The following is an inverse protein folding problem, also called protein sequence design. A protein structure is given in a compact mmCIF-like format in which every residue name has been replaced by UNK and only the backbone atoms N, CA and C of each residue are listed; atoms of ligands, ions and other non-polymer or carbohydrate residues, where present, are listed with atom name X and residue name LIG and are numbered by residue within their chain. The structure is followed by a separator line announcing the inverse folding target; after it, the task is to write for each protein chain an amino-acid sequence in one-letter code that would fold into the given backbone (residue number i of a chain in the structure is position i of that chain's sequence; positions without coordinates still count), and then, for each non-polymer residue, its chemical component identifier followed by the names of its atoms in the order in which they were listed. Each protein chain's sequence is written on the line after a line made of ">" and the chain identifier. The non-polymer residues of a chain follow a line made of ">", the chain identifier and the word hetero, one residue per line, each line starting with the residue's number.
data_IF_120922021059
#
_entry.id   IF_120922021059
#
_cell.length_a   1.000
_cell.length_b   1.000
_cell.length_c   1.000
_cell.angle_alpha   90.00
_cell.angle_beta   90.00
_cell.angle_gamma   90.00
#
_symmetry.space_group_name_H-M   'P 1'
#
loop_
_entity.id
_entity.type
_entity.pdbx_description
1 polymer ?
#
# COMPACT_ATOMS: atom_id res chain seq x y z
N UNK A 1 11.13 55.63 -57.15
CA UNK A 1 12.18 54.75 -56.64
C UNK A 1 12.60 55.20 -55.07
N UNK A 2 12.48 56.31 -54.44
CA UNK A 2 13.07 56.29 -53.14
C UNK A 2 12.12 56.19 -52.00
N UNK A 3 10.84 56.15 -52.20
CA UNK A 3 9.53 56.29 -51.15
C UNK A 3 9.63 54.69 -50.67
N UNK A 4 9.48 53.75 -51.75
CA UNK A 4 9.74 52.03 -51.62
C UNK A 4 10.47 51.51 -50.77
N UNK A 5 12.09 52.31 -50.54
CA UNK A 5 13.07 51.62 -49.69
C UNK A 5 12.73 52.19 -48.11
N UNK A 6 12.02 53.11 -47.95
CA UNK A 6 11.70 53.72 -46.53
C UNK A 6 10.58 52.91 -46.10
N UNK A 7 9.70 52.78 -47.00
CA UNK A 7 8.45 51.42 -46.24
C UNK A 7 9.23 50.02 -45.63
N UNK A 8 10.15 49.47 -46.06
CA UNK A 8 10.38 48.35 -46.34
C UNK A 8 11.85 48.60 -44.94
N UNK A 9 12.17 49.59 -44.91
CA UNK A 9 13.25 49.99 -43.76
C UNK A 9 12.38 49.73 -42.14
N UNK A 10 11.11 50.53 -42.32
CA UNK A 10 10.30 50.45 -41.58
C UNK A 10 9.88 49.44 -40.85
N UNK A 11 9.18 48.56 -42.31
CA UNK A 11 8.93 47.45 -41.60
C UNK A 11 10.13 46.29 -41.29
N UNK A 12 11.31 46.49 -41.60
CA UNK A 12 12.31 45.17 -40.98
C UNK A 12 12.61 46.01 -39.67
N UNK A 13 12.83 47.16 -39.47
CA UNK A 13 12.69 48.01 -37.97
C UNK A 13 11.79 47.31 -36.69
N UNK A 14 10.12 47.46 -37.12
CA UNK A 14 9.66 47.24 -36.59
C UNK A 14 9.44 45.55 -35.98
N UNK A 15 9.52 44.76 -37.24
CA UNK A 15 9.62 43.20 -36.64
C UNK A 15 10.87 42.72 -36.61
N UNK A 16 12.07 43.76 -36.35
CA UNK A 16 13.20 43.52 -35.46
C UNK A 16 12.75 43.66 -34.25
N UNK A 17 11.95 44.49 -33.44
CA UNK A 17 11.72 45.48 -32.51
C UNK A 17 11.05 44.76 -31.96
N UNK A 18 9.56 43.85 -32.50
CA UNK A 18 8.44 42.92 -32.27
C UNK A 18 9.22 41.56 -31.80
N UNK A 19 10.52 40.98 -32.90
CA UNK A 19 11.30 40.13 -32.33
C UNK A 19 11.79 40.33 -31.26
N UNK A 20 12.72 40.65 -30.38
CA UNK A 20 13.73 41.30 -29.53
C UNK A 20 12.48 41.49 -28.46
N UNK A 21 11.36 42.58 -28.21
CA UNK A 21 9.97 41.81 -27.48
C UNK A 21 9.41 40.83 -27.16
N UNK A 22 9.47 39.66 -27.99
CA UNK A 22 9.33 38.61 -27.95
C UNK A 22 10.51 37.21 -27.29
N UNK A 23 11.39 37.62 -27.96
CA UNK A 23 13.00 37.24 -27.05
C UNK A 23 12.70 37.58 -25.68
N UNK A 24 12.85 38.87 -25.17
CA UNK A 24 12.50 39.19 -23.87
C UNK A 24 11.74 38.42 -23.52
N UNK A 25 10.17 38.26 -23.95
CA UNK A 25 9.41 37.79 -22.84
C UNK A 25 9.65 36.36 -22.60
N UNK A 26 10.48 35.49 -23.71
CA UNK A 26 10.48 34.42 -23.57
C UNK A 26 11.85 33.94 -22.18
N UNK A 27 12.81 35.21 -22.38
CA UNK A 27 13.57 34.87 -20.88
C UNK A 27 13.01 35.79 -19.72
N UNK A 28 12.22 36.39 -19.53
CA UNK A 28 11.36 36.56 -18.65
C UNK A 28 10.39 35.35 -17.86
N UNK A 29 10.08 34.28 -18.81
CA UNK A 29 8.87 33.38 -18.40
C UNK A 29 10.45 32.61 -18.05
N UNK A 30 11.62 32.27 -18.63
CA UNK A 30 12.43 31.28 -18.22
C UNK A 30 12.96 31.75 -16.71
N UNK A 31 13.13 32.72 -16.56
CA UNK A 31 13.93 33.44 -15.35
C UNK A 31 12.71 33.00 -14.00
N UNK A 32 11.64 33.60 -14.92
CA UNK A 32 10.46 33.82 -13.43
C UNK A 32 10.21 31.93 -13.66
N UNK A 33 10.33 30.88 -13.75
CA UNK A 33 10.28 29.49 -13.54
C UNK A 33 11.35 28.98 -12.84
N UNK A 34 12.63 29.40 -13.46
CA UNK A 34 13.65 29.18 -12.68
C UNK A 34 13.55 29.87 -11.22
N UNK A 35 13.02 31.03 -10.70
CA UNK A 35 12.76 31.47 -9.58
C UNK A 35 11.83 31.25 -8.94
N UNK A 36 10.81 29.99 -9.35
CA UNK A 36 9.74 29.52 -8.68
C UNK A 36 10.34 28.19 -8.23
N UNK A 37 11.30 27.15 -9.20
CA UNK A 37 12.08 26.39 -8.73
C UNK A 37 12.96 26.04 -7.56
N UNK A 38 13.53 27.46 -7.70
CA UNK A 38 14.31 28.07 -6.68
C UNK A 38 13.25 28.07 -5.14
N UNK A 39 12.55 28.78 -5.20
CA UNK A 39 11.53 29.10 -4.29
C UNK A 39 11.41 27.61 -3.51
N UNK A 40 10.78 26.90 -4.45
CA UNK A 40 10.37 25.79 -4.19
C UNK A 40 11.38 24.72 -3.74
N UNK A 41 12.77 24.51 -3.74
CA UNK A 41 13.77 23.83 -3.30
C UNK A 41 14.26 24.92 -1.78
N UNK A 42 14.35 26.15 -1.64
CA UNK A 42 14.31 26.86 -0.52
C UNK A 42 13.29 26.71 0.40
N UNK A 43 11.83 26.48 -0.04
CA UNK A 43 10.61 26.20 1.00
C UNK A 43 10.74 24.81 1.39
N UNK A 44 11.25 23.86 0.67
CA UNK A 44 11.98 22.64 1.04
C UNK A 44 13.02 22.92 2.03
N UNK A 45 13.80 22.81 1.83
CA UNK A 45 14.99 23.59 2.79
C UNK A 45 14.72 23.67 4.12
N UNK A 46 14.24 24.96 4.19
CA UNK A 46 13.17 25.49 4.94
C UNK A 46 12.17 24.74 5.94
N UNK A 47 11.93 23.80 5.35
CA UNK A 47 10.69 22.83 5.92
C UNK A 47 9.37 23.83 6.22
N UNK A 48 9.56 24.76 5.21
CA UNK A 48 7.96 25.79 5.06
C UNK A 48 7.16 24.95 4.00
N UNK A 49 6.99 24.05 4.03
CA UNK A 49 5.95 23.36 2.73
C UNK A 49 4.72 23.20 3.42
N UNK A 50 3.37 23.91 2.90
CA UNK A 50 2.16 23.43 3.00
C UNK A 50 1.88 22.07 3.13
N UNK A 51 2.63 21.60 2.37
CA UNK A 51 2.38 19.62 1.79
C UNK A 51 3.34 19.04 2.38
N UNK A 52 3.08 18.82 3.52
CA UNK A 52 3.56 17.58 4.27
C UNK A 52 2.49 16.38 4.79
N UNK A 53 3.83 15.21 3.88
CA UNK A 53 3.05 14.05 3.89
C UNK A 53 3.44 13.04 4.83
N UNK A 54 2.62 12.70 6.15
CA UNK A 54 3.38 11.68 6.81
C UNK A 54 3.41 10.29 6.09
N UNK A 55 3.22 10.18 5.33
CA UNK A 55 3.11 8.52 4.08
C UNK A 55 4.83 7.93 4.33
N UNK A 56 5.60 8.94 4.15
CA UNK A 56 6.86 8.55 4.16
C UNK A 56 7.97 7.91 5.48
N UNK A 57 6.95 8.79 6.76
CA UNK A 57 7.88 8.34 8.15
C UNK A 57 6.81 7.13 8.49
N UNK A 58 6.03 6.61 8.05
CA UNK A 58 5.88 5.38 8.70
C UNK A 58 6.41 4.22 7.99
N UNK A 59 6.87 3.43 9.12
CA UNK A 59 7.67 1.65 8.36
C UNK A 59 7.19 1.33 7.09
N UNK A 60 5.87 1.16 7.61
CA UNK A 60 4.08 0.59 6.59
C UNK A 60 3.36 1.70 6.55
N UNK A 61 2.72 1.55 5.26
CA UNK A 61 1.72 2.12 5.49
C UNK A 61 1.02 1.33 4.80
N UNK A 62 -0.41 1.17 6.07
CA UNK A 62 -1.32 0.19 6.15
C UNK A 62 -3.01 0.95 5.69
N UNK A 63 -3.43 0.25 4.68
CA UNK A 63 -4.91 1.49 3.85
C UNK A 63 -5.88 0.01 4.00
N UNK A 64 -6.67 0.59 4.57
CA UNK A 64 -8.33 -0.03 4.45
C UNK A 64 -9.04 0.58 3.28
N UNK A 65 -9.43 -0.24 2.44
CA UNK A 65 -10.02 -0.68 1.13
C UNK A 65 -11.61 -1.12 1.77
N UNK A 66 -13.25 -0.43 1.47
CA UNK A 66 -14.09 -1.07 1.80
C UNK A 66 -15.01 -0.65 0.58
N UNK A 67 -15.67 -1.78 -0.30
CA UNK A 67 -16.72 -1.52 -1.22
C UNK A 67 -17.67 -2.11 -0.47
N UNK A 68 -19.43 -0.84 -0.40
CA UNK A 68 -20.18 -1.34 0.70
C UNK A 68 -21.48 -0.56 -0.39
N UNK A 69 -22.59 -1.30 -0.02
CA UNK A 69 -23.72 -0.65 -0.93
C UNK A 69 -24.20 0.77 -1.00
N UNK A 70 -24.30 1.26 0.50
CA UNK A 70 -24.47 2.13 0.51
C UNK A 70 -23.56 3.22 1.63
N UNK A 71 -23.72 3.99 1.84
CA UNK A 71 -22.41 4.90 2.79
C UNK A 71 -22.96 5.12 3.93
N UNK A 72 -24.37 6.11 2.97
CA UNK A 72 -25.54 7.05 4.95
C UNK A 72 -26.19 6.25 5.83
N UNK A 73 -26.61 4.71 5.34
CA UNK A 73 -27.12 4.24 6.35
C UNK A 73 -26.04 2.98 6.62
N UNK A 74 -25.11 2.77 6.46
CA UNK A 74 -23.75 1.99 7.05
C UNK A 74 -24.57 0.88 6.00
N UNK A 75 -24.13 0.53 4.88
CA UNK A 75 -25.05 -0.54 4.17
C UNK A 75 -23.72 -1.74 4.59
N UNK A 76 -23.94 -3.02 4.13
CA UNK A 76 -23.13 -4.37 3.94
C UNK A 76 -21.98 -3.82 3.26
N UNK A 77 -20.63 -4.13 3.87
CA UNK A 77 -19.10 -4.36 3.18
C UNK A 77 -19.16 -5.01 2.33
N UNK A 78 -19.02 -4.96 1.37
CA UNK A 78 -19.00 -6.19 -0.18
C UNK A 78 -17.92 -6.36 0.01
N UNK A 79 -16.75 -5.21 -0.51
CA UNK A 79 -15.46 -5.82 -0.69
C UNK A 79 -14.63 -5.43 0.24
N UNK A 80 -13.72 -5.80 1.17
CA UNK A 80 -12.68 -5.47 2.13
C UNK A 80 -11.27 -5.93 1.59
N UNK A 81 -10.60 -4.99 1.59
CA UNK A 81 -9.60 -5.21 1.21
C UNK A 81 -8.39 -4.25 2.08
N UNK A 82 -7.42 -5.36 2.19
CA UNK A 82 -6.15 -4.48 3.56
C UNK A 82 -5.02 -4.42 2.14
N UNK A 83 -4.78 -3.22 2.56
CA UNK A 83 -3.91 -3.06 1.55
C UNK A 83 -2.43 -2.22 2.59
N UNK A 84 -1.04 -3.47 2.51
CA UNK A 84 0.27 -2.62 2.64
C UNK A 84 1.23 -2.34 2.39
N UNK A 85 1.97 -1.26 1.92
CA UNK A 85 3.29 -0.74 1.60
C UNK A 85 4.08 -0.37 2.37
N UNK A 86 5.64 -0.63 2.28
CA UNK A 86 6.51 -0.17 2.48
C UNK A 86 7.22 1.07 1.84
N UNK A 87 7.36 2.20 2.55
CA UNK A 87 7.77 3.02 1.46
C UNK A 87 9.94 3.22 1.85
N UNK A 88 10.12 2.29 2.49
CA UNK A 88 11.59 1.86 2.26
C UNK A 88 11.71 0.54 1.29
N UNK A 89 11.52 -0.28 1.49
CA UNK A 89 11.36 -1.52 0.78
C UNK A 89 10.24 -1.85 -0.53
N UNK A 90 9.67 -1.13 -1.15
CA UNK A 90 9.05 -0.61 -1.53
C UNK A 90 7.85 -2.03 -1.87
N UNK A 91 7.98 -3.22 -0.71
CA UNK A 91 7.11 -4.31 -1.28
C UNK A 91 5.77 -4.01 -0.84
N UNK A 92 4.15 -4.81 -1.62
CA UNK A 92 3.61 -4.15 -1.49
C UNK A 92 2.38 -5.85 -1.29
N UNK A 93 1.67 -5.75 -0.04
CA UNK A 93 0.79 -6.55 0.09
C UNK A 93 -0.46 -5.98 -0.36
N UNK A 94 -1.75 -6.88 -1.26
CA UNK A 94 -2.58 -6.67 -1.38
C UNK A 94 -3.67 -7.96 -0.82
N UNK A 95 -4.54 -7.96 0.55
CA UNK A 95 -4.83 -9.27 1.32
C UNK A 95 -6.99 -8.62 1.15
N UNK A 96 -6.94 -9.54 0.44
CA UNK A 96 -8.50 -9.54 0.08
C UNK A 96 -9.42 -10.30 1.33
N UNK A 97 -10.21 -10.02 2.11
CA UNK A 97 -11.14 -10.13 3.35
C UNK A 97 -12.31 -10.95 3.05
N UNK A 98 -12.86 -11.88 2.83
CA UNK A 98 -13.82 -12.57 2.18
C UNK A 98 -15.06 -11.70 3.17
N UNK A 99 -16.32 -11.12 2.73
CA UNK A 99 -17.73 -10.28 3.60
C UNK A 99 -18.06 -11.30 4.42
N UNK A 100 -17.80 -12.95 3.82
CA UNK A 100 -18.48 -13.39 5.53
C UNK A 100 -17.77 -14.55 6.24
N UNK A 101 -16.37 -13.78 6.88
CA UNK A 101 -15.43 -14.07 7.61
C UNK A 101 -15.71 -13.68 9.29
N UNK A 102 -15.93 -14.66 9.62
CA UNK A 102 -16.11 -15.08 11.10
C UNK A 102 -15.40 -14.33 12.10
N UNK A 103 -15.12 -13.25 12.49
CA UNK A 103 -14.84 -12.87 13.53
C UNK A 103 -15.18 -11.92 14.67
N UNK A 104 -14.71 -11.93 15.89
CA UNK A 104 -14.93 -10.89 17.16
C UNK A 104 -14.95 -9.78 16.66
N UNK A 105 -16.14 -8.85 16.69
CA UNK A 105 -16.43 -7.44 16.58
C UNK A 105 -15.97 -6.68 17.66
N UNK A 106 -15.35 -6.05 17.67
CA UNK A 106 -15.41 -5.22 18.98
C UNK A 106 -16.56 -4.49 19.62
N UNK A 107 -17.14 -5.29 20.66
CA UNK A 107 -18.59 -4.72 21.78
C UNK A 107 -19.79 -5.15 21.12
N UNK A 108 -19.80 -6.36 19.89
CA UNK A 108 -21.10 -7.11 19.54
C UNK A 108 -20.77 -8.83 19.51
N UNK A 109 -19.39 -8.99 19.42
CA UNK A 109 -19.21 -10.77 19.93
C UNK A 109 -18.81 -11.23 18.24
N UNK A 110 -18.71 -12.31 18.22
CA UNK A 110 -18.01 -13.10 17.08
C UNK A 110 -19.43 -13.14 15.91
N UNK A 111 -19.13 -12.48 15.17
CA UNK A 111 -19.56 -12.87 13.87
C UNK A 111 -19.27 -12.19 12.13
N UNK A 112 -20.07 -11.66 11.00
CA UNK A 112 -19.41 -11.70 9.49
C UNK A 112 -18.57 -10.40 9.70
N UNK A 113 -17.40 -10.54 9.34
CA UNK A 113 -16.62 -9.07 9.37
C UNK A 113 -17.42 -7.76 8.74
N UNK A 114 -17.93 -8.30 7.42
CA UNK A 114 -19.20 -7.28 6.64
C UNK A 114 -19.97 -6.31 7.75
N UNK A 115 -20.45 -6.98 8.56
CA UNK A 115 -21.46 -6.06 9.53
C UNK A 115 -20.44 -5.30 10.70
N UNK A 116 -19.22 -5.24 10.83
CA UNK A 116 -18.54 -4.43 11.39
C UNK A 116 -18.84 -2.73 10.77
N UNK A 117 -19.14 -2.74 9.54
CA UNK A 117 -19.21 -1.62 8.62
C UNK A 117 -20.95 -0.95 9.10
N UNK A 118 -21.57 -1.98 9.10
CA UNK A 118 -23.11 -2.00 9.13
C UNK A 118 -23.40 -1.31 10.59
N UNK A 119 -23.04 -1.73 11.86
CA UNK A 119 -23.01 -1.77 13.18
C UNK A 119 -22.36 -0.49 13.44
N UNK A 120 -21.22 -0.01 12.84
CA UNK A 120 -19.92 1.41 13.71
C UNK A 120 -19.73 1.87 12.12
N UNK A 121 -19.79 1.70 11.04
CA UNK A 121 -19.24 2.08 9.95
C UNK A 121 -17.47 2.12 9.93
N UNK A 122 -16.90 3.23 9.51
CA UNK A 122 -15.49 3.62 9.30
C UNK A 122 -14.73 2.75 10.31
N UNK A 123 -15.04 3.57 11.49
CA UNK A 123 -14.65 3.05 12.65
C UNK A 123 -14.46 1.66 12.89
N UNK A 124 -15.57 1.03 13.08
CA UNK A 124 -15.50 -0.26 13.88
C UNK A 124 -14.87 -1.36 13.18
N UNK A 125 -15.43 -1.22 11.66
CA UNK A 125 -14.85 -2.15 10.17
C UNK A 125 -13.02 -2.26 10.63
N UNK A 126 -12.52 -0.55 10.65
CA UNK A 126 -11.24 -0.54 11.00
C UNK A 126 -10.48 -1.24 11.72
N UNK A 127 -11.46 -1.23 13.07
CA UNK A 127 -10.91 -1.66 14.39
C UNK A 127 -11.07 -3.40 14.58
N UNK A 128 -11.88 -3.23 13.87
CA UNK A 128 -12.17 -5.09 13.60
C UNK A 128 -11.30 -5.60 12.84
N UNK A 129 -11.10 -5.16 11.47
CA UNK A 129 -9.53 -5.62 10.28
C UNK A 129 -8.62 -5.56 11.49
N UNK A 130 -8.35 -3.97 12.28
CA UNK A 130 -7.11 -4.05 12.97
C UNK A 130 -6.79 -4.93 13.56
N UNK A 131 -7.79 -5.71 14.21
CA UNK A 131 -7.83 -6.62 15.73
C UNK A 131 -7.93 -7.88 15.09
N UNK A 132 -8.41 -8.36 13.94
CA UNK A 132 -8.24 -9.45 13.02
C UNK A 132 -6.81 -9.94 12.65
N UNK A 133 -6.46 -9.14 11.64
CA UNK A 133 -5.19 -8.85 11.48
C UNK A 133 -3.81 -8.75 12.21
N UNK A 134 -3.95 -8.26 13.67
CA UNK A 134 -3.23 -7.82 14.57
C UNK A 134 -2.25 -7.05 13.68
N UNK A 135 -2.50 -6.15 12.96
CA UNK A 135 -2.06 -4.50 12.44
C UNK A 135 -2.50 -3.61 13.09
N UNK A 136 -1.99 -2.36 12.75
CA UNK A 136 -2.39 -1.22 12.67
C UNK A 136 -3.15 -0.72 11.07
N UNK A 137 -4.64 -0.25 11.08
CA UNK A 137 -4.89 0.57 9.93
C UNK A 137 -4.71 2.02 10.01
N UNK A 138 -3.67 2.95 9.20
CA UNK A 138 -3.11 4.17 9.26
C UNK A 138 -3.96 5.10 8.31
N UNK A 139 -5.07 4.36 7.24
CA UNK A 139 -5.76 5.34 6.45
C UNK A 139 -6.99 3.95 6.29
N UNK A 140 -7.62 4.68 5.62
CA UNK A 140 -9.04 3.85 5.43
C UNK A 140 -9.60 4.90 3.23
N UNK A 141 -10.12 4.17 3.23
CA UNK A 141 -11.03 4.15 1.62
C UNK A 141 -12.76 3.94 1.68
N UNK A 142 -13.62 3.98 1.81
CA UNK A 142 -14.95 3.73 1.84
C UNK A 142 -15.82 4.33 0.66
N UNK A 143 -16.01 3.57 -0.52
CA UNK A 143 -16.84 4.11 -1.74
C UNK A 143 -18.24 2.91 -1.71
N UNK A 144 -19.36 3.55 -2.01
CA UNK A 144 -20.05 2.96 -2.79
C UNK A 144 -20.12 2.74 -4.06
N UNK A 145 -21.03 2.27 -4.40
CA UNK A 145 -21.09 1.84 -5.95
C UNK A 145 -20.94 3.21 -7.07
N UNK A 146 -21.51 4.15 -7.16
CA UNK A 146 -21.48 5.36 -7.39
C UNK A 146 -20.41 6.27 -7.28
N UNK A 147 -19.50 6.28 -5.74
CA UNK A 147 -18.26 6.36 -5.91
C UNK A 147 -17.51 5.92 -6.38
N UNK A 148 -17.47 4.26 -6.76
CA UNK A 148 -16.25 3.29 -7.45
C UNK A 148 -16.67 4.17 -8.71
N UNK A 149 -17.66 3.81 -9.66
CA UNK A 149 -17.97 4.16 -11.04
C UNK A 149 -17.67 5.79 -11.54
N UNK A 150 -17.93 6.59 -10.62
CA UNK A 150 -17.59 7.93 -10.74
C UNK A 150 -15.60 8.11 -10.46
N UNK A 151 -15.18 7.21 -9.94
CA UNK A 151 -13.83 7.08 -9.59
C UNK A 151 -13.05 6.70 -11.22
N UNK A 152 -13.44 5.78 -11.43
CA UNK A 152 -13.17 4.99 -12.59
C UNK A 152 -13.31 5.74 -14.21
N UNK A 153 -14.47 6.57 -13.95
CA UNK A 153 -14.78 7.67 -15.10
C UNK A 153 -13.46 8.53 -15.28
N UNK A 154 -13.71 9.33 -14.47
CA UNK A 154 -12.40 10.81 -13.77
C UNK A 154 -11.07 10.15 -14.24
N UNK A 155 -10.71 8.64 -14.07
CA UNK A 155 -9.40 7.83 -14.51
C UNK A 155 -9.24 8.08 -15.83
N UNK A 156 -10.82 7.70 -16.76
CA UNK A 156 -10.74 7.32 -17.84
C UNK A 156 -10.69 6.25 -18.27
N UNK A 157 -11.16 5.28 -17.51
CA UNK A 157 -11.28 3.90 -17.46
C UNK A 157 -9.87 3.12 -17.06
N UNK A 158 -10.26 1.75 -16.94
CA UNK A 158 -8.68 1.35 -16.11
C UNK A 158 -9.39 -0.35 -17.69
N UNK A 159 -7.64 -0.19 -18.25
CA UNK A 159 -7.25 -1.23 -18.62
C UNK A 159 -8.00 -2.77 -18.07
N UNK A 160 -8.61 -3.47 -18.78
CA UNK A 160 -8.45 -4.84 -18.08
C UNK A 160 -8.60 -6.17 -19.54
N UNK A 161 -7.99 -7.02 -19.42
CA UNK A 161 -7.98 -8.14 -20.16
C UNK A 161 -9.01 -8.60 -19.91
N UNK A 162 -10.64 -9.28 -20.08
CA UNK A 162 -11.43 -9.68 -19.67
C UNK A 162 -11.48 -11.25 -20.04
N UNK A 163 -11.50 -11.89 -19.52
CA UNK A 163 -10.87 -13.66 -19.52
C UNK A 163 -11.56 -14.26 -20.26
N UNK A 164 -13.11 -13.83 -20.82
CA UNK A 164 -14.32 -14.61 -21.06
C UNK A 164 -15.38 -14.00 -21.21
N UNK A 165 -16.30 -14.33 -22.20
CA UNK A 165 -17.53 -13.88 -22.06
C UNK A 165 -18.50 -13.39 -20.82
N UNK A 166 -18.66 -12.49 -20.61
CA UNK A 166 -19.33 -12.43 -18.96
C UNK A 166 -20.82 -11.50 -19.75
N UNK A 167 -22.12 -12.34 -19.52
CA UNK A 167 -23.05 -12.07 -20.05
C UNK A 167 -24.08 -12.77 -18.57
N UNK A 168 -24.91 -11.85 -17.91
CA UNK A 168 -26.18 -11.78 -17.17
C UNK A 168 -26.83 -11.01 -17.13
N UNK A 169 -28.20 -10.79 -17.13
CA UNK A 169 -28.96 -10.03 -16.64
C UNK A 169 -30.07 -11.06 -15.80
N UNK A 170 -30.07 -9.71 -14.90
CA UNK A 170 -31.26 -9.65 -13.59
C UNK A 170 -32.16 -8.62 -13.58
N UNK A 171 -33.27 -8.60 -14.26
CA UNK A 171 -34.73 -7.68 -14.22
C UNK A 171 -34.80 -7.40 -13.01
N UNK A 172 -35.06 -8.24 -12.11
CA UNK A 172 -35.53 -7.95 -10.80
C UNK A 172 -34.20 -6.82 -9.88
N UNK A 173 -32.94 -7.28 -10.01
CA UNK A 173 -31.78 -6.38 -9.17
C UNK A 173 -31.80 -5.63 -9.99
N UNK A 174 -31.91 -5.49 -11.21
CA UNK A 174 -31.45 -4.30 -11.67
C UNK A 174 -29.86 -4.24 -12.70
N UNK A 175 -29.91 -5.48 -12.53
CA UNK A 175 -28.54 -5.92 -13.18
C UNK A 175 -27.91 -6.64 -14.61
N UNK A 176 -27.46 -5.70 -15.22
CA UNK A 176 -27.24 -6.23 -16.51
C UNK A 176 -25.32 -6.22 -16.78
N UNK A 177 -25.07 -7.33 -17.53
CA UNK A 177 -23.57 -7.73 -17.61
C UNK A 177 -23.43 -8.30 -18.66
N UNK A 178 -22.61 -7.07 -19.40
CA UNK A 178 -22.42 -7.78 -21.16
C UNK A 178 -20.68 -7.48 -21.26
N UNK A 179 -20.02 -8.40 -21.13
CA UNK A 179 -18.38 -7.99 -21.41
C UNK A 179 -18.43 -9.10 -21.79
N UNK A 180 -17.37 -8.11 -23.15
CA UNK A 180 -16.70 -9.06 -23.97
C UNK A 180 -15.22 -10.20 -23.98
N UNK A 181 -14.74 -11.13 -24.22
CA UNK A 181 -13.36 -11.62 -23.66
C UNK A 181 -11.94 -10.55 -24.50
N UNK A 182 -11.50 -10.42 -23.76
CA UNK A 182 -10.07 -9.43 -24.61
C UNK A 182 -9.34 -8.25 -23.68
N UNK A 183 -8.51 -7.76 -23.99
CA UNK A 183 -8.31 -6.17 -23.66
C UNK A 183 -8.94 -5.60 -24.29
N UNK A 184 -9.49 -4.63 -22.96
CA UNK A 184 -10.36 -3.50 -23.20
C UNK A 184 -10.22 -2.52 -22.05
N UNK A 185 -10.45 -0.64 -22.20
CA UNK A 185 -10.86 -0.16 -21.33
C UNK A 185 -12.32 -0.48 -20.78
N UNK A 186 -12.20 -0.40 -19.44
CA UNK A 186 -13.52 -0.60 -19.04
C UNK A 186 -13.82 0.73 -18.50
N UNK A 187 -14.73 1.57 -18.49
CA UNK A 187 -15.52 2.43 -18.03
C UNK A 187 -15.86 2.04 -16.97
N UNK A 188 -16.28 3.38 -15.53
CA UNK A 188 -16.80 2.56 -13.92
C UNK A 188 -18.14 2.02 -14.45
N UNK A 189 -18.80 1.99 -15.58
CA UNK A 189 -19.94 0.92 -15.30
C UNK A 189 -19.60 -0.29 -15.84
N UNK A 190 -18.86 -0.56 -16.86
CA UNK A 190 -18.19 -1.79 -17.39
C UNK A 190 -17.43 -2.21 -16.29
N UNK A 191 -16.51 -1.81 -15.57
CA UNK A 191 -16.19 -1.79 -14.38
C UNK A 191 -16.48 -2.72 -13.06
N UNK A 192 -17.97 -1.92 -12.77
CA UNK A 192 -18.64 -2.68 -11.50
C UNK A 192 -18.95 -3.54 -12.60
N UNK A 193 -19.79 -4.22 -13.55
CA UNK A 193 -20.46 -5.11 -14.18
C UNK A 193 -19.26 -6.23 -14.52
N UNK A 194 -18.03 -6.05 -14.03
CA UNK A 194 -16.49 -6.71 -14.04
C UNK A 194 -16.68 -7.45 -12.64
N UNK A 195 -16.61 -6.95 -11.75
CA UNK A 195 -16.95 -7.10 -10.54
C UNK A 195 -17.94 -7.82 -10.04
N UNK A 196 -18.95 -7.57 -10.31
CA UNK A 196 -20.19 -7.98 -9.80
C UNK A 196 -20.82 -9.37 -10.12
N UNK A 197 -20.09 -9.73 -11.44
CA UNK A 197 -20.18 -10.93 -12.42
C UNK A 197 -20.12 -12.30 -11.59
N UNK A 198 -20.60 -13.11 -11.12
CA UNK A 198 -20.68 -14.26 -10.04
C UNK A 198 -21.36 -15.48 -10.75
N UNK A 199 -21.69 -15.49 -12.32
CA UNK A 199 -22.26 -16.65 -13.04
C UNK A 199 -21.24 -17.89 -13.35
N UNK A 200 -20.32 -18.00 -12.68
CA UNK A 200 -19.07 -18.76 -13.26
C UNK A 200 -18.88 -20.41 -12.12
N UNK A 201 -17.94 -21.22 -12.88
CA UNK A 201 -17.78 -22.38 -12.19
C UNK A 201 -17.49 -22.25 -10.68
N UNK A 202 -16.20 -20.74 -10.72
CA UNK A 202 -15.39 -20.09 -9.45
C UNK A 202 -16.48 -19.89 -8.62
N UNK A 203 -17.83 -19.56 -9.25
CA UNK A 203 -18.75 -18.28 -8.20
C UNK A 203 -18.03 -16.96 -7.25
N UNK A 204 -17.96 -17.21 -5.95
CA UNK A 204 -17.32 -15.74 -5.10
C UNK A 204 -15.59 -15.70 -5.18
N UNK A 205 -14.95 -16.61 -5.87
CA UNK A 205 -13.83 -17.13 -5.69
C UNK A 205 -13.65 -16.41 -6.97
N UNK A 206 -14.18 -16.53 -8.02
CA UNK A 206 -14.18 -16.06 -9.68
C UNK A 206 -14.01 -14.91 -9.32
N UNK A 207 -15.65 -13.99 -8.17
CA UNK A 207 -15.48 -12.51 -7.87
C UNK A 207 -14.08 -12.13 -7.44
N UNK A 208 -14.08 -12.14 -6.39
CA UNK A 208 -12.54 -11.92 -5.51
C UNK A 208 -11.47 -12.17 -6.60
N UNK A 209 -10.72 -12.75 -7.67
CA UNK A 209 -9.98 -12.87 -8.48
C UNK A 209 -9.97 -11.07 -9.23
N UNK A 210 -11.50 -11.23 -9.42
CA UNK A 210 -11.87 -10.08 -10.83
C UNK A 210 -11.64 -8.53 -9.75
N UNK A 211 -12.12 -8.60 -8.57
CA UNK A 211 -11.72 -7.50 -7.77
C UNK A 211 -10.46 -7.37 -7.72
N UNK A 212 -9.80 -8.34 -7.17
CA UNK A 212 -8.28 -8.08 -7.23
C UNK A 212 -7.56 -7.51 -8.24
N UNK A 213 -8.09 -8.16 -9.58
CA UNK A 213 -7.21 -7.71 -11.23
C UNK A 213 -7.82 -6.53 -11.15
N UNK A 214 -9.06 -5.84 -11.12
CA UNK A 214 -9.28 -4.29 -11.05
C UNK A 214 -8.66 -3.86 -10.41
N UNK A 215 -7.76 -3.84 -9.31
CA UNK A 215 -7.69 -2.89 -8.15
C UNK A 215 -6.02 -2.68 -8.63
N UNK A 216 -5.81 -3.98 -8.96
CA UNK A 216 -3.93 -3.80 -9.40
C UNK A 216 -4.24 -3.14 -10.95
N UNK A 217 -5.15 -2.87 -11.68
CA UNK A 217 -5.53 -2.42 -12.92
C UNK A 217 -5.31 -0.50 -12.22
N UNK A 218 -6.74 -0.26 -11.41
CA UNK A 218 -6.70 0.90 -10.84
C UNK A 218 -5.36 1.28 -10.17
N UNK A 219 -4.69 0.92 -9.56
CA UNK A 219 -3.59 1.38 -8.58
C UNK A 219 -2.44 1.32 -10.18
N UNK A 220 -2.42 0.92 -10.91
CA UNK A 220 -1.95 1.06 -11.93
C UNK A 220 -1.56 2.46 -13.11
N UNK A 221 -3.49 2.42 -13.20
CA UNK A 221 -3.56 4.10 -13.81
C UNK A 221 -3.61 4.81 -12.69
N UNK A 222 -3.34 4.94 -11.47
CA UNK A 222 -3.36 5.84 -10.58
C UNK A 222 -1.97 6.68 -10.48
N UNK A 223 -0.99 5.48 -11.09
CA UNK A 223 0.72 5.61 -11.08
C UNK A 223 1.21 6.38 -12.30
N UNK A 224 0.15 7.14 -13.33
CA UNK A 224 0.33 7.38 -14.62
C UNK A 224 0.18 8.77 -13.53
N UNK A 225 1.10 9.44 -14.75
CA UNK A 225 1.35 11.15 -14.55
C UNK A 225 0.13 12.13 -14.48
N UNK A 226 -0.88 11.42 -15.98
CA UNK A 226 -1.71 12.32 -15.70
C UNK A 226 -2.98 12.23 -15.18
N UNK A 227 -3.24 11.12 -14.05
CA UNK A 227 -3.70 10.53 -13.27
C UNK A 227 -3.90 11.48 -11.70
N UNK A 228 -2.06 11.49 -11.52
CA UNK A 228 -1.53 11.95 -10.28
C UNK A 228 -2.10 13.71 -10.26
N UNK A 229 -1.78 14.40 -11.47
CA UNK A 229 -2.39 15.62 -11.64
C UNK A 229 -3.80 16.25 -11.43
N UNK A 230 -4.87 14.82 -11.60
CA UNK A 230 -6.56 14.66 -11.64
C UNK A 230 -6.72 14.55 -9.91
N UNK A 231 -5.94 14.31 -9.20
CA UNK A 231 -5.98 13.79 -7.73
C UNK A 231 -6.84 15.06 -7.05
N UNK A 232 -6.15 16.13 -7.29
CA UNK A 232 -7.14 17.22 -6.22
C UNK A 232 -8.69 17.26 -6.48
N UNK A 233 -8.80 17.33 -8.09
CA UNK A 233 -9.81 17.13 -8.68
C UNK A 233 -10.97 15.92 -8.51
N UNK A 234 -10.26 15.02 -8.76
CA UNK A 234 -10.76 13.71 -7.82
C UNK A 234 -11.84 13.60 -6.34
N UNK A 235 -10.60 14.24 -5.56
CA UNK A 235 -10.63 14.38 -3.96
C UNK A 235 -11.94 15.10 -3.88
N UNK A 236 -11.78 16.31 -4.54
CA UNK A 236 -13.31 17.45 -4.38
C UNK A 236 -14.51 16.99 -4.86
N UNK A 237 -14.54 16.14 -6.28
CA UNK A 237 -15.84 15.77 -7.08
C UNK A 237 -15.86 14.75 -6.50
N UNK A 238 -15.54 13.94 -5.60
CA UNK A 238 -15.90 12.64 -4.89
C UNK A 238 -16.42 13.09 -3.36
N UNK A 239 -16.40 14.25 -3.25
CA UNK A 239 -17.13 14.32 -1.49
C UNK A 239 -18.52 14.17 -1.58
N UNK A 240 -18.69 13.20 -0.65
CA UNK A 240 -20.60 12.65 -0.67
C UNK A 240 -20.42 10.97 -1.39
N UNK A 241 -19.58 10.72 -2.36
CA UNK A 241 -19.36 9.03 -2.70
C UNK A 241 -18.00 8.46 -2.16
N UNK A 242 -17.29 8.98 -1.86
CA UNK A 242 -15.95 8.62 -0.71
C UNK A 242 -16.08 8.96 0.69
N UNK A 243 -16.06 7.93 1.55
CA UNK A 243 -15.66 8.35 2.75
C UNK A 243 -14.08 7.99 3.17
N UNK A 244 -13.25 8.78 3.46
CA UNK A 244 -12.15 8.47 3.46
C UNK A 244 -10.97 8.99 4.56
N UNK A 245 -10.34 8.86 5.28
CA UNK A 245 -9.10 9.92 5.83
C UNK A 245 -7.56 10.25 5.03
N UNK A 246 -7.49 9.65 4.13
CA UNK A 246 -6.60 10.16 3.22
C UNK A 246 -7.10 11.39 2.55
N UNK A 247 -6.03 12.42 2.83
CA UNK A 247 -5.85 13.56 2.27
C UNK A 247 -5.20 13.72 0.85
N UNK A 248 -5.70 14.20 -0.36
CA UNK A 248 -4.98 14.78 -1.12
C UNK A 248 -3.22 15.13 -1.37
N UNK A 249 -2.54 15.49 -0.39
CA UNK A 249 -1.32 15.31 -0.22
C UNK A 249 -0.58 13.68 0.18
N UNK A 250 -1.31 12.92 0.69
CA UNK A 250 -1.21 11.72 1.29
C UNK A 250 -1.59 11.12 0.13
N UNK A 251 -2.81 11.00 -1.00
CA UNK A 251 -2.90 10.48 -1.99
C UNK A 251 -1.80 10.83 -2.81
N UNK A 252 -1.17 11.78 -3.10
CA UNK A 252 -0.14 11.98 -4.10
C UNK A 252 1.40 11.42 -3.59
N UNK A 253 1.50 11.31 -2.43
CA UNK A 253 3.02 10.50 -2.08
C UNK A 253 2.49 9.15 -2.31
N UNK A 254 1.31 8.85 -1.67
CA UNK A 254 1.17 7.41 -2.32
C UNK A 254 1.16 7.14 -3.29
N UNK A 255 1.25 7.84 -4.31
CA UNK A 255 1.07 7.78 -6.25
C UNK A 255 2.28 7.68 -6.37
N UNK A 256 2.75 8.39 -5.95
CA UNK A 256 4.47 8.37 -6.32
C UNK A 256 4.99 7.41 -5.56
N UNK A 257 4.71 6.98 -4.24
CA UNK A 257 5.16 5.81 -4.04
C UNK A 257 4.67 4.21 -4.75
N UNK A 258 4.09 4.02 -4.96
CA UNK A 258 3.32 2.92 -6.03
C UNK A 258 4.25 3.34 -7.30
N UNK A 259 4.31 4.20 -7.80
CA UNK A 259 5.01 4.32 -9.73
C UNK A 259 6.68 4.24 -8.97
N UNK A 260 7.07 4.04 -7.52
CA UNK A 260 8.49 3.59 -7.76
C UNK A 260 8.59 2.01 -7.29
N UNK A 261 7.72 0.79 -7.50
CA UNK A 261 7.17 0.06 -6.83
C UNK A 261 7.49 -1.06 -8.36
N UNK A 262 8.13 -1.86 -8.40
CA UNK A 262 8.14 -2.91 -9.29
C UNK A 262 7.18 -4.03 -9.29
N UNK A 263 6.37 -4.45 -10.67
CA UNK A 263 5.28 -5.61 -10.52
C UNK A 263 5.61 -6.83 -9.67
N UNK A 264 6.96 -7.03 -9.53
CA UNK A 264 7.20 -8.40 -8.82
C UNK A 264 6.95 -8.16 -7.29
N UNK A 265 7.02 -6.81 -6.59
CA UNK A 265 6.99 -6.60 -4.84
C UNK A 265 6.15 -6.45 -4.97
N UNK A 266 4.49 -6.69 -5.90
CA UNK A 266 2.68 -7.00 -5.35
C UNK A 266 2.65 -8.51 -5.07
N UNK A 267 2.12 -8.66 -3.58
CA UNK A 267 1.98 -9.65 -3.44
C UNK A 267 0.42 -9.71 -3.30
N UNK A 268 -0.52 -10.29 -3.62
CA UNK A 268 -1.76 -10.33 -3.93
C UNK A 268 -2.47 -11.58 -3.35
N UNK A 269 -3.07 -11.48 -2.24
CA UNK A 269 -3.77 -13.07 -0.97
C UNK A 269 -4.77 -12.17 -0.64
N UNK A 270 -5.63 -13.86 -0.76
CA UNK A 270 -6.64 -13.99 0.16
C UNK A 270 -6.95 -14.69 1.49
N UNK A 271 -7.89 -13.98 2.63
CA UNK A 271 -7.63 -14.63 3.66
C UNK A 271 -8.34 -16.70 3.73
N UNK A 272 -7.17 -16.91 4.29
CA UNK A 272 -7.35 -18.47 3.96
C UNK A 272 -8.69 -19.15 5.47
N UNK A 273 -10.11 -19.69 4.87
CA UNK A 273 -11.23 -19.75 5.54
C UNK A 273 -11.41 -21.01 4.87
N UNK A 274 -12.12 -22.05 6.41
CA UNK A 274 -13.49 -23.16 6.09
C UNK A 274 -14.76 -22.64 5.86
N UNK A 275 -15.57 -23.33 4.97
CA UNK A 275 -17.04 -23.20 5.35
C UNK A 275 -18.04 -23.59 6.01
N UNK A 276 -18.46 -22.77 7.22
CA UNK A 276 -19.03 -23.69 8.29
C UNK A 276 -20.71 -23.12 8.04
N UNK A 277 -21.63 -23.72 8.95
CA UNK A 277 -22.94 -23.44 9.02
C UNK A 277 -23.28 -23.89 10.60
N UNK A 278 -23.07 -22.27 11.12
CA UNK A 278 -23.89 -21.91 12.87
C UNK A 278 -25.22 -21.47 12.98
N UNK A 279 -26.32 -22.49 13.42
CA UNK A 279 -27.18 -22.14 13.61
C UNK A 279 -27.68 -21.69 12.52
N UNK A 280 -27.86 -22.33 11.25
CA UNK A 280 -28.37 -22.41 9.71
C UNK A 280 -27.71 -21.18 8.95
N UNK A 281 -26.89 -20.39 9.53
CA UNK A 281 -26.23 -19.20 8.63
C UNK A 281 -24.65 -19.59 8.17
N UNK A 282 -24.38 -19.41 7.33
CA UNK A 282 -23.25 -19.58 6.12
C UNK A 282 -21.87 -18.47 6.72
N UNK A 283 -20.76 -18.92 7.54
CA UNK A 283 -19.96 -18.59 7.97
C UNK A 283 -18.41 -18.93 7.02
N UNK A 284 -17.70 -17.84 7.17
CA UNK A 284 -16.73 -18.41 6.19
C UNK A 284 -15.46 -18.25 8.25
N UNK A 285 -15.17 -19.64 8.26
CA UNK A 285 -13.79 -19.76 9.69
C UNK A 285 -12.67 -19.64 9.73
N UNK A 286 -11.99 -18.77 10.21
CA UNK A 286 -10.45 -18.14 9.71
C UNK A 286 -9.71 -19.12 10.79
N UNK A 287 -8.58 -19.77 10.50
CA UNK A 287 -7.61 -19.86 11.32
C UNK A 287 -6.72 -18.54 12.15
N UNK A 288 -7.80 -17.93 13.06
CA UNK A 288 -7.11 -16.34 13.57
C UNK A 288 -5.54 -16.34 13.40
N UNK A 289 -5.16 -16.89 14.22
CA UNK A 289 -3.28 -16.98 14.58
C UNK A 289 -2.88 -17.46 13.45
N UNK A 290 -3.08 -18.34 12.44
CA UNK A 290 -2.48 -18.79 11.28
C UNK A 290 -2.59 -17.28 10.41
N UNK A 291 -3.52 -17.04 10.13
CA UNK A 291 -3.81 -15.62 9.64
C UNK A 291 -2.77 -14.46 9.81
N UNK A 292 -2.88 -14.31 11.28
CA UNK A 292 -1.65 -13.26 11.58
C UNK A 292 -0.74 -13.53 11.62
N UNK A 293 -0.19 -14.68 11.43
CA UNK A 293 1.35 -14.92 11.45
C UNK A 293 1.67 -15.17 10.16
N UNK A 294 0.53 -15.47 9.04
CA UNK A 294 1.03 -15.01 7.56
C UNK A 294 0.53 -13.75 7.61
N UNK A 295 0.35 -13.15 7.78
CA UNK A 295 -0.22 -11.35 7.45
C UNK A 295 1.57 -10.70 8.02
N UNK A 296 1.59 -11.42 9.33
CA UNK A 296 3.08 -10.73 10.19
C UNK A 296 3.68 -11.06 8.84
N UNK A 297 4.19 -12.33 8.43
CA UNK A 297 5.63 -13.24 7.63
C UNK A 297 5.29 -12.15 5.94
N UNK A 298 4.50 -11.86 5.38
CA UNK A 298 4.26 -10.79 4.58
C UNK A 298 4.58 -9.99 4.68
N UNK A 299 4.22 -8.85 5.48
CA UNK A 299 4.78 -7.55 5.66
C UNK A 299 5.72 -7.05 6.60
N UNK A 300 6.32 -8.08 7.39
CA UNK A 300 7.73 -7.50 8.34
C UNK A 300 8.80 -9.21 7.29
N UNK A 301 7.80 -9.74 7.39
CA UNK A 301 9.08 -11.19 6.40
C UNK A 301 9.01 -12.37 7.37
N UNK A 302 9.89 -13.14 7.21
CA UNK A 302 9.82 -14.47 7.26
C UNK A 302 9.91 -14.46 9.22
N UNK A 303 10.59 -13.78 9.88
CA UNK A 303 11.57 -13.54 11.00
C UNK A 303 10.10 -12.42 11.97
N UNK A 304 8.97 -11.94 11.68
CA UNK A 304 8.55 -11.26 11.95
C UNK A 304 7.81 -11.87 14.07
N UNK A 305 8.18 -11.06 14.77
CA UNK A 305 7.84 -11.48 15.77
C UNK A 305 9.13 -11.89 16.63
N UNK A 306 9.99 -12.42 15.88
CA UNK A 306 11.33 -13.12 16.78
C UNK A 306 11.80 -11.72 17.10
N UNK A 307 11.90 -11.85 18.55
CA UNK A 307 12.45 -11.01 19.77
C UNK A 307 13.98 -11.25 19.77
N UNK A 308 14.84 -10.02 18.98
CA UNK A 308 16.23 -10.31 19.22
C UNK A 308 16.79 -9.28 19.74
N UNK A 309 18.15 -9.52 20.64
CA UNK A 309 19.07 -8.20 21.10
C UNK A 309 20.31 -9.00 20.48
N UNK A 310 20.63 -7.34 19.93
CA UNK A 310 21.97 -7.45 19.11
C UNK A 310 22.93 -6.62 20.49
N UNK A 311 23.90 -7.43 20.75
CA UNK A 311 25.46 -7.28 21.48
C UNK A 311 26.51 -7.08 20.57
N UNK A 312 27.02 -5.86 20.89
CA UNK A 312 28.96 -5.65 20.66
C UNK A 312 29.41 -6.05 21.17
N UNK A 313 30.15 -7.57 21.13
CA UNK A 313 31.31 -8.37 21.36
C UNK A 313 32.46 -7.99 21.13
N UNK A 314 32.83 -7.32 19.92
CA UNK A 314 33.98 -6.85 19.41
C UNK A 314 34.23 -5.09 19.39
N UNK A 315 33.99 -4.51 20.57
CA UNK A 315 34.58 -3.36 20.50
C UNK A 315 34.30 -2.33 19.49
N UNK A 316 34.00 -2.18 18.01
CA UNK A 316 33.67 -1.27 17.26
C UNK A 316 32.48 -0.56 17.32
N UNK A 317 32.46 0.73 17.51
CA UNK A 317 31.47 1.18 17.14
C UNK A 317 30.57 1.73 16.14
N UNK A 318 28.99 1.11 16.87
CA UNK A 318 28.34 1.10 15.41
C UNK A 318 27.54 -0.26 15.22
N UNK A 319 28.51 -1.06 14.97
CA UNK A 319 28.35 -2.25 14.53
C UNK A 319 27.08 -3.33 14.45
N UNK A 320 26.90 -3.04 16.13
CA UNK A 320 25.36 -3.32 16.84
C UNK A 320 24.56 -3.04 16.23
N UNK A 321 24.72 -1.36 16.28
CA UNK A 321 22.82 -1.15 15.07
C UNK A 321 23.07 -1.37 14.21
N UNK A 322 24.50 -0.84 13.10
CA UNK A 322 24.14 -1.94 11.60
C UNK A 322 23.61 -2.95 11.60
N UNK A 323 24.11 -3.80 12.48
CA UNK A 323 23.10 -5.30 11.89
C UNK A 323 21.94 -5.57 12.61
N UNK A 324 21.40 -4.71 13.56
CA UNK A 324 20.18 -4.54 14.28
C UNK A 324 19.29 -3.79 13.16
N UNK A 325 19.82 -3.10 12.29
CA UNK A 325 18.67 -1.86 11.73
C UNK A 325 18.54 -3.06 9.99
N UNK A 326 19.62 -3.92 9.62
CA UNK A 326 19.46 -5.45 8.38
C UNK A 326 19.18 -6.56 9.40
N UNK A 327 18.64 -6.38 10.13
CA UNK A 327 17.87 -8.01 11.19
C UNK A 327 16.40 -7.37 11.29
N UNK A 328 15.75 -5.71 11.41
CA UNK A 328 14.55 -5.25 11.29
C UNK A 328 14.49 -5.09 9.88
N UNK A 329 15.27 -4.73 8.67
CA UNK A 329 14.61 -5.23 7.48
C UNK A 329 14.30 -6.75 7.19
N UNK A 330 14.91 -7.84 7.54
CA UNK A 330 14.58 -9.17 7.45
C UNK A 330 13.38 -9.31 8.31
N UNK A 331 12.69 -8.29 9.36
CA UNK A 331 11.10 -8.67 9.97
C UNK A 331 11.62 -9.03 11.43
N UNK A 332 12.59 -8.86 11.77
CA UNK A 332 13.17 -9.16 13.29
C UNK A 332 12.60 -8.10 14.55
N UNK A 333 12.17 -8.09 15.36
CA UNK A 333 11.75 -7.30 16.50
C UNK A 333 12.95 -6.82 17.47
N UNK A 334 13.67 -6.34 17.18
CA UNK A 334 14.64 -5.42 18.09
C UNK A 334 14.56 -5.14 19.05
N UNK A 335 14.85 -5.90 20.39
CA UNK A 335 14.34 -5.49 21.59
C UNK A 335 15.45 -4.56 22.30
N UNK A 336 16.53 -5.00 22.16
CA UNK A 336 17.69 -3.90 22.95
C UNK A 336 19.26 -4.17 21.70
N UNK A 337 20.06 -3.20 21.57
CA UNK A 337 21.28 -2.89 21.04
C UNK A 337 22.15 -2.26 22.00
N UNK A 338 23.19 -3.54 22.54
CA UNK A 338 23.84 -2.78 23.55
C UNK A 338 25.36 -3.28 23.02
N UNK A 339 26.22 -3.32 24.09
CA UNK A 339 27.49 -4.00 24.33
C UNK A 339 27.20 -5.21 25.15
N UNK A 340 28.20 -6.29 24.39
CA UNK A 340 28.34 -7.79 25.35
C UNK A 340 29.11 -7.47 26.14
N UNK A 341 29.12 -8.70 27.52
CA UNK A 341 29.71 -8.55 28.68
C UNK A 341 31.27 -8.39 28.84
N UNK A 342 32.17 -8.67 27.57
CA UNK A 342 33.04 -8.08 26.62
C UNK A 342 33.26 -8.26 25.72
N UNK A 343 34.75 -7.46 24.91
CA UNK A 343 35.23 -7.42 23.76
C UNK A 343 36.02 -8.31 23.38
N UNK A 344 36.32 -10.03 23.74
CA UNK A 344 37.26 -10.82 23.32
C UNK A 344 36.41 -11.44 22.27
N UNK A 345 35.11 -11.39 21.92
CA UNK A 345 34.48 -12.46 20.58
C UNK A 345 35.08 -12.53 19.67
N UNK A 346 35.72 -14.16 19.64
CA UNK A 346 36.63 -13.88 18.25
C UNK A 346 35.58 -14.04 16.99
N UNK A 347 34.26 -15.18 17.64
CA UNK A 347 33.26 -15.61 16.56
C UNK A 347 31.89 -14.94 17.22
N UNK A 348 31.17 -14.72 16.17
CA UNK A 348 30.12 -14.11 16.39
C UNK A 348 29.06 -15.40 16.85
N UNK A 349 28.65 -15.12 17.98
CA UNK A 349 27.55 -16.30 18.65
C UNK A 349 26.26 -15.93 18.02
N UNK A 350 25.09 -16.89 18.06
CA UNK A 350 23.76 -16.44 17.37
C UNK A 350 23.14 -17.88 19.05
N UNK A 351 22.45 -17.06 20.14
CA UNK A 351 22.40 -18.11 21.16
C UNK A 351 20.36 -18.03 20.74
N UNK A 352 20.05 -18.62 20.41
CA UNK A 352 18.59 -19.58 20.00
C UNK A 352 17.78 -19.77 21.17
N UNK A 353 16.63 -18.90 21.95
CA UNK A 353 16.01 -19.60 23.06
C UNK A 353 14.85 -20.32 22.50
N UNK A 354 14.07 -19.90 21.67
CA UNK A 354 12.74 -20.15 20.25
C UNK A 354 12.98 -21.02 19.19
N UNK A 355 12.53 -22.35 19.56
CA UNK A 355 12.20 -23.43 18.37
C UNK A 355 11.36 -23.08 17.16
N UNK A 356 11.28 -21.88 17.29
CA UNK A 356 9.90 -21.30 15.99
C UNK A 356 11.26 -19.62 15.35
N UNK A 357 12.44 -19.76 15.91
CA UNK A 357 13.14 -19.04 14.99
C UNK A 357 14.04 -19.92 13.76
N UNK A 358 13.77 -19.19 12.85
CA UNK A 358 14.32 -19.87 11.89
C UNK A 358 15.76 -19.19 11.38
N UNK A 359 16.50 -19.67 11.10
CA UNK A 359 17.99 -18.94 10.59
C UNK A 359 18.05 -19.51 9.28
N UNK A 360 17.10 -18.90 8.26
CA UNK A 360 17.45 -19.33 6.78
C UNK A 360 18.65 -19.01 6.64
N UNK A 361 19.08 -19.09 4.99
CA UNK A 361 20.35 -18.63 4.31
C UNK A 361 20.31 -16.97 4.24
N UNK A 362 19.47 -16.31 3.90
CA UNK A 362 19.31 -14.75 3.91
C UNK A 362 19.97 -14.03 5.36
N UNK A 363 18.98 -14.59 6.64
CA UNK A 363 20.39 -14.48 7.89
C UNK A 363 21.33 -14.74 8.19
N UNK A 364 21.49 -15.57 7.67
CA UNK A 364 23.57 -16.44 7.63
C UNK A 364 24.29 -15.42 6.82
N UNK A 365 23.65 -14.76 6.22
CA UNK A 365 24.43 -13.86 5.08
C UNK A 365 24.67 -12.64 5.64
N UNK A 366 24.37 -11.92 7.01
CA UNK A 366 24.56 -11.26 7.78
C UNK A 366 26.23 -11.01 8.43
N UNK A 367 26.24 -12.52 8.82
CA UNK A 367 27.92 -12.49 9.17
C UNK A 367 28.46 -13.38 8.73
N UNK A 368 30.05 -13.22 8.85
CA UNK A 368 30.90 -13.83 8.14
C UNK A 368 31.32 -14.84 8.45
N UNK A 369 31.32 -15.27 9.78
CA UNK A 369 31.69 -16.54 10.50
C UNK A 369 31.00 -17.01 11.87
N UNK A 370 30.15 -17.75 12.64
CA UNK A 370 29.42 -18.05 13.59
C UNK A 370 28.96 -19.10 13.99
N UNK A 371 28.83 -18.71 15.17
CA UNK A 371 28.58 -20.69 16.24
C UNK A 371 26.95 -20.31 16.87
N UNK A 372 26.07 -21.26 15.77
CA UNK A 372 25.02 -21.29 16.76
C UNK A 372 24.98 -22.10 17.92
N UNK A 373 24.48 -21.89 19.44
CA UNK A 373 24.31 -22.27 20.65
C UNK A 373 22.77 -22.10 20.95
N UNK A 374 21.83 -23.37 21.08
CA UNK A 374 20.46 -23.84 21.31
C UNK A 374 20.26 -23.72 22.52
N UNK A 375 19.59 -22.75 23.36
CA UNK A 375 19.22 -23.43 24.81
C UNK A 375 18.13 -22.82 24.92
N UNK A 376 17.16 -23.88 23.90
CA UNK A 376 15.85 -23.51 24.26
C UNK A 376 14.82 -22.95 25.76
N UNK A 377 14.18 -22.18 25.61
CA UNK A 377 14.30 -21.60 27.04
C UNK A 377 12.14 -21.06 27.22
N UNK A 378 11.52 -21.85 28.50
CA UNK A 378 10.25 -21.16 28.11
C UNK A 378 9.63 -20.57 28.90
N UNK A 379 10.15 -19.48 29.85
CA UNK A 379 10.30 -18.15 29.77
C UNK A 379 10.69 -16.85 29.25
N UNK A 380 11.63 -17.06 28.33
CA UNK A 380 12.67 -15.41 27.90
C UNK A 380 11.66 -14.37 26.93
N UNK A 381 11.82 -13.59 27.02
CA UNK A 381 11.20 -12.36 26.66
C UNK A 381 12.11 -12.24 25.32
N UNK A 382 13.32 -12.84 24.99
CA UNK A 382 14.38 -13.07 23.91
C UNK A 382 14.19 -14.38 23.21
N UNK A 383 13.99 -14.19 21.61
CA UNK A 383 13.97 -15.18 21.12
C UNK A 383 15.04 -15.76 20.58
N UNK A 384 16.23 -14.74 20.32
CA UNK A 384 17.46 -14.99 20.07
C UNK A 384 18.51 -13.50 20.10
N UNK A 385 19.04 -14.13 20.73
CA UNK A 385 20.53 -13.05 21.23
C UNK A 385 21.93 -13.30 20.30
N UNK A 386 22.75 -12.00 19.74
CA UNK A 386 22.96 -12.08 18.47
C UNK A 386 24.49 -11.09 19.47
N UNK A 387 25.84 -11.91 19.66
CA UNK A 387 27.23 -11.22 20.01
C UNK A 387 28.20 -10.96 19.33
N UNK A 388 28.32 -9.86 18.06
CA UNK A 388 28.80 -9.81 17.50
C UNK A 388 30.46 -9.81 17.65
N UNK A 389 31.27 -11.13 16.46
CA UNK A 389 32.44 -11.14 16.79
C UNK A 389 33.83 -10.44 16.37
N UNK A 390 34.79 -10.84 16.69
CA UNK A 390 35.68 -9.90 15.24
C UNK A 390 35.71 -10.39 14.23
N UNK A 391 35.20 -11.42 13.70
CA UNK A 391 34.81 -12.39 12.48
C UNK A 391 33.93 -11.30 11.58
N UNK A 392 33.36 -10.32 12.52
CA UNK A 392 32.16 -9.41 11.71
C UNK A 392 33.16 -7.86 11.06
N UNK A 393 34.78 -7.97 10.95
CA UNK A 393 35.39 -7.27 10.64
C UNK A 393 36.18 -8.10 9.51
N UNK A 394 36.37 -7.56 7.95
CA UNK A 394 37.33 -8.03 6.90
C UNK A 394 38.58 -7.00 7.48
#
# INVERSE_FOLDING_TARGET
>A
MYENNLGERIRRKKGRELKKKKEKKVILIMFSVLLLVVLIFLLKYFGIFPFSSDIMSYNRVNILIVGCDEIENHGRADTIVFLSISPKTKDVLILSIPRDTRVEIPGRGMDKINHAYAFGGEKLISKTVSSFLDVPIHFYTVADFNGFVNIIDELGGVEIDVEKEMHYVDKAGGVEINLYPGKQILDGEKSLQYIRFRHDKLGDLGRIKRQQKLALAVIKKMMNFDSITKIPQISEGMKGYIETNIKAQDAIALANLFRGVNQEKFRVETVQSKPVYIEGVSYLEPNVEEVQQRVKSLIYGKNSGVKVEVLNGNAMSGIAYKIAKDLELQGFEIVNVDNADNFDYEKTKIIVYSKEVNLDNEFKKLFNDFEIVKEYRTQTNLDLVIILGKDMVN
#
